data_IF_821539472044
#
_entry.id   IF_821539472044
#
_cell.length_a   1.000
_cell.length_b   1.000
_cell.length_c   1.000
_cell.angle_alpha   90.00
_cell.angle_beta   90.00
_cell.angle_gamma   90.00
#
_symmetry.space_group_name_H-M   'P 1'
#
loop_
_entity.id
_entity.type
_entity.pdbx_description
1 polymer ?
#
# COMPACT_ATOMS: atom_id res chain seq x y z
N UNK A 1 11.40 -4.15 -7.51
CA UNK A 1 10.95 -2.98 -7.55
C UNK A 1 11.38 -1.73 -6.39
N UNK A 2 12.10 -2.56 -5.30
CA UNK A 2 12.04 -1.36 -4.20
C UNK A 2 13.71 -0.55 -4.51
N UNK A 3 14.52 -1.58 -5.45
CA UNK A 3 16.04 -1.07 -5.70
C UNK A 3 15.62 0.39 -6.88
N UNK A 4 14.49 -0.12 -7.69
CA UNK A 4 14.04 0.94 -8.66
C UNK A 4 14.52 2.35 -8.44
N UNK A 5 12.83 1.98 -7.61
CA UNK A 5 12.43 3.62 -6.86
C UNK A 5 13.48 4.16 -5.78
N UNK A 6 14.28 3.36 -4.95
CA UNK A 6 15.53 3.87 -4.85
C UNK A 6 17.14 4.45 -5.03
N UNK A 7 17.29 3.77 -6.59
CA UNK A 7 17.82 4.35 -7.14
C UNK A 7 17.29 5.93 -7.86
N UNK A 8 16.34 5.89 -8.18
CA UNK A 8 15.37 6.72 -8.86
C UNK A 8 15.08 8.57 -7.92
N UNK A 9 15.28 7.59 -6.42
CA UNK A 9 15.17 8.52 -5.28
C UNK A 9 16.59 9.44 -5.21
N UNK A 10 17.57 8.77 -5.26
CA UNK A 10 18.57 9.36 -5.66
C UNK A 10 19.39 10.21 -6.79
N UNK A 11 18.31 10.56 -8.03
CA UNK A 11 18.76 11.07 -8.77
C UNK A 11 18.38 12.59 -8.38
N UNK A 12 19.33 13.01 -9.26
CA UNK A 12 19.10 14.88 -9.07
C UNK A 12 18.04 15.46 -9.74
N UNK A 13 16.75 16.20 -8.64
CA UNK A 13 15.77 17.09 -9.05
C UNK A 13 14.93 15.71 -9.20
N UNK A 14 15.15 14.37 -8.27
CA UNK A 14 14.13 13.31 -7.83
C UNK A 14 12.56 14.29 -7.31
N UNK A 15 11.28 13.74 -7.29
CA UNK A 15 10.49 14.32 -6.43
C UNK A 15 10.56 13.64 -5.11
N UNK A 16 10.56 14.70 -3.81
CA UNK A 16 10.68 14.05 -2.50
C UNK A 16 9.79 13.02 -2.21
N UNK A 17 8.48 12.70 -2.89
CA UNK A 17 7.63 11.86 -2.50
C UNK A 17 8.22 10.49 -3.02
N UNK A 18 9.33 10.51 -3.63
CA UNK A 18 9.84 8.82 -4.35
C UNK A 18 10.42 8.26 -3.09
N UNK A 19 11.33 8.93 -2.44
CA UNK A 19 11.94 8.52 -1.47
C UNK A 19 11.10 7.84 -0.02
N UNK A 20 9.95 8.33 -0.18
CA UNK A 20 8.50 7.45 0.97
C UNK A 20 7.94 6.44 0.24
N UNK A 21 8.02 6.77 -0.87
CA UNK A 21 7.03 5.81 -2.09
C UNK A 21 8.44 4.60 -1.71
N UNK A 22 9.80 4.66 -1.97
CA UNK A 22 10.57 3.15 -1.85
C UNK A 22 10.67 2.58 0.29
N UNK A 23 10.21 3.50 0.70
CA UNK A 23 10.20 3.38 2.39
C UNK A 23 9.07 2.18 2.48
N UNK A 24 7.85 2.82 2.26
CA UNK A 24 6.89 2.33 1.77
C UNK A 24 6.63 0.74 1.60
N UNK A 25 7.41 0.71 0.24
CA UNK A 25 7.96 -0.52 -1.04
C UNK A 25 8.10 -1.31 0.56
N UNK A 26 9.53 -0.75 1.05
CA UNK A 26 9.94 -1.37 2.28
C UNK A 26 9.62 -1.96 3.39
N UNK A 27 8.67 -1.33 3.84
CA UNK A 27 7.59 -1.98 5.10
C UNK A 27 6.33 -2.83 4.17
N UNK A 28 6.08 -2.77 2.38
CA UNK A 28 5.76 -4.09 2.07
C UNK A 28 6.67 -5.35 2.18
N UNK A 29 7.84 -5.49 2.14
CA UNK A 29 8.80 -6.56 1.63
C UNK A 29 9.19 -6.86 3.09
N UNK A 30 8.70 -5.88 4.22
CA UNK A 30 8.93 -6.58 5.27
C UNK A 30 7.72 -7.37 6.23
N UNK A 31 6.85 -7.06 5.36
CA UNK A 31 5.36 -7.45 5.76
C UNK A 31 5.34 -9.26 5.02
N UNK A 32 5.88 -8.95 4.22
CA UNK A 32 6.48 -10.72 3.13
C UNK A 32 7.07 -11.87 4.03
N UNK A 33 8.39 -10.50 4.54
CA UNK A 33 9.19 -11.37 5.61
C UNK A 33 8.66 -12.30 6.83
N UNK A 34 7.76 -11.59 7.61
CA UNK A 34 6.66 -11.78 8.76
C UNK A 34 6.55 -12.60 8.64
N UNK A 35 6.19 -13.49 7.60
CA UNK A 35 5.14 -14.83 7.32
C UNK A 35 6.22 -15.76 7.72
N UNK A 36 7.75 -15.77 7.33
CA UNK A 36 8.68 -16.95 7.21
C UNK A 36 9.00 -16.91 8.82
N UNK A 37 8.57 -15.69 9.79
CA UNK A 37 8.65 -16.29 11.06
C UNK A 37 7.64 -16.65 12.61
N UNK A 38 6.63 -17.27 11.46
CA UNK A 38 5.50 -18.05 11.83
C UNK A 38 6.21 -19.56 12.55
N UNK A 39 7.33 -20.26 11.90
CA UNK A 39 8.35 -21.00 12.95
C UNK A 39 8.50 -21.12 14.14
N UNK A 40 8.88 -19.75 14.40
CA UNK A 40 9.52 -19.35 15.91
C UNK A 40 8.74 -18.29 16.87
N UNK A 41 7.64 -17.40 15.96
CA UNK A 41 6.82 -16.73 17.13
C UNK A 41 5.54 -17.05 17.00
N UNK A 42 5.11 -18.33 16.23
CA UNK A 42 3.79 -18.61 15.64
C UNK A 42 3.02 -18.01 15.07
N UNK A 43 1.81 -18.74 14.53
CA UNK A 43 1.17 -17.55 13.78
C UNK A 43 0.40 -16.29 13.86
N UNK A 44 0.08 -16.39 15.62
CA UNK A 44 -0.68 -14.70 15.72
C UNK A 44 -0.02 -13.84 15.73
N UNK A 45 1.34 -13.88 16.33
CA UNK A 45 2.60 -12.77 16.62
C UNK A 45 2.90 -12.14 14.99
N UNK A 46 3.14 -13.31 13.99
CA UNK A 46 3.18 -13.13 12.75
C UNK A 46 2.71 -12.54 11.95
N UNK A 47 1.26 -12.72 12.19
CA UNK A 47 0.31 -12.20 11.16
C UNK A 47 0.12 -10.91 12.05
N UNK A 48 0.27 -10.53 13.03
CA UNK A 48 0.23 -9.18 13.80
C UNK A 48 1.53 -7.90 13.15
N UNK A 49 2.47 -8.88 13.29
CA UNK A 49 3.48 -7.88 12.54
C UNK A 49 3.18 -7.78 11.20
N UNK A 50 2.80 -8.89 10.08
CA UNK A 50 2.87 -8.64 8.72
C UNK A 50 1.32 -7.99 8.57
N UNK A 51 0.34 -7.42 9.38
CA UNK A 51 -0.89 -6.63 9.42
C UNK A 51 0.10 -4.92 9.97
N UNK A 52 0.67 -4.59 10.77
CA UNK A 52 1.17 -3.86 11.00
C UNK A 52 2.30 -3.24 10.28
N UNK A 53 3.08 -3.99 9.70
CA UNK A 53 3.44 -3.63 7.84
C UNK A 53 2.87 -3.13 7.23
N UNK A 54 1.98 -3.61 7.12
CA UNK A 54 0.76 -3.37 5.93
C UNK A 54 0.16 -2.33 6.39
N UNK A 55 -0.47 -1.99 7.14
CA UNK A 55 -0.61 -0.25 7.80
C UNK A 55 0.24 0.48 7.44
N UNK A 56 1.84 0.55 8.22
CA UNK A 56 2.57 1.63 7.94
C UNK A 56 2.85 1.57 6.54
N UNK A 57 2.89 0.46 5.38
CA UNK A 57 2.50 1.01 3.74
C UNK A 57 1.87 1.18 3.37
N UNK A 58 0.74 1.60 3.86
CA UNK A 58 -0.58 2.07 3.79
C UNK A 58 -0.72 3.81 3.89
N UNK A 59 -0.09 3.71 5.03
CA UNK A 59 -0.11 5.63 5.45
C UNK A 59 1.10 5.99 5.09
N UNK A 60 2.10 5.40 4.74
CA UNK A 60 3.43 6.05 4.38
C UNK A 60 3.35 6.19 2.50
N UNK A 61 2.58 5.37 1.79
CA UNK A 61 2.07 5.29 0.40
C UNK A 61 1.21 6.71 0.23
N UNK A 62 0.42 7.22 1.22
CA UNK A 62 -0.53 8.16 1.14
C UNK A 62 0.20 9.30 1.37
N UNK A 63 1.27 9.76 2.36
CA UNK A 63 1.81 9.99 2.54
C UNK A 63 3.29 10.64 1.30
N UNK A 64 3.58 10.01 0.73
CA UNK A 64 4.64 9.56 -0.15
C UNK A 64 3.71 10.13 -1.80
N UNK A 65 2.06 9.91 -2.04
CA UNK A 65 1.65 10.33 -3.12
C UNK A 65 1.42 11.82 -2.52
N UNK A 66 0.89 12.21 -1.28
CA UNK A 66 0.68 13.56 -1.28
C UNK A 66 1.99 15.06 -1.35
N UNK A 67 3.25 14.10 -0.99
CA UNK A 67 4.45 14.46 -1.09
C UNK A 67 5.24 14.86 -2.56
N UNK A 68 4.62 13.63 -3.06
CA UNK A 68 5.34 13.60 -4.68
C UNK A 68 4.52 14.70 -5.45
N UNK A 69 3.27 14.71 -5.41
CA UNK A 69 2.27 15.64 -5.90
C UNK A 69 2.61 17.51 -5.47
N UNK A 70 3.46 17.79 -4.60
CA UNK A 70 3.47 18.45 -3.94
C UNK A 70 2.38 19.13 -3.02
N UNK A 71 1.92 18.67 -2.40
CA UNK A 71 1.04 18.61 -1.45
C UNK A 71 1.63 18.17 0.12
N UNK A 72 0.57 19.03 0.88
CA UNK A 72 1.65 19.03 2.54
C UNK A 72 0.17 17.52 3.12
N UNK A 73 1.40 16.44 3.54
CA UNK A 73 0.70 15.39 4.49
C UNK A 73 -0.32 15.84 5.62
N UNK A 74 -1.86 15.47 5.81
CA UNK A 74 -2.89 15.74 6.29
C UNK A 74 -2.69 15.10 7.95
N UNK A 75 -1.62 15.51 8.29
CA UNK A 75 -1.50 15.10 9.92
C UNK A 75 -2.35 14.15 10.53
N UNK A 76 -3.64 14.74 10.82
CA UNK A 76 -4.79 14.66 11.33
C UNK A 76 -5.52 13.17 10.83
N UNK A 77 -5.52 12.98 9.49
CA UNK A 77 -6.04 11.46 8.71
C UNK A 77 -4.82 10.57 8.66
N UNK A 78 -3.73 11.07 8.90
CA UNK A 78 -2.20 9.82 8.82
C UNK A 78 -2.74 9.20 10.52
N UNK A 79 -3.08 10.09 11.60
CA UNK A 79 -3.32 9.56 12.88
C UNK A 79 -4.48 8.77 12.79
N UNK A 80 -5.29 9.95 12.20
CA UNK A 80 -6.56 8.39 12.67
C UNK A 80 -6.55 7.56 12.24
N UNK A 81 -6.40 7.34 10.19
CA UNK A 81 -5.88 5.87 9.81
C UNK A 81 -5.10 5.33 11.31
N UNK A 82 -3.60 5.45 11.38
CA UNK A 82 -3.33 4.81 12.07
C UNK A 82 -3.79 4.00 13.53
N UNK A 83 -4.06 5.32 14.24
CA UNK A 83 -5.23 4.71 15.12
C UNK A 83 -6.12 3.54 15.21
N UNK A 84 -7.00 3.64 13.92
CA UNK A 84 -8.22 2.86 13.07
C UNK A 84 -7.29 1.65 13.15
N UNK A 85 -6.18 1.72 12.81
CA UNK A 85 -5.45 0.09 11.89
C UNK A 85 -4.80 -0.67 13.32
N UNK A 86 -4.50 0.35 14.52
CA UNK A 86 -4.06 -0.05 15.37
C UNK A 86 -5.09 -0.88 16.02
N UNK A 87 -6.23 0.29 16.72
CA UNK A 87 -7.02 -0.49 17.71
C UNK A 87 -7.81 -1.59 16.69
N UNK A 88 -7.82 -1.45 15.49
CA UNK A 88 -9.07 -2.62 14.68
C UNK A 88 -7.86 -4.01 14.91
N UNK A 89 -6.94 -3.87 14.66
CA UNK A 89 -6.00 -5.04 14.52
C UNK A 89 -5.57 -5.45 15.73
N UNK A 90 -5.60 -4.77 16.84
CA UNK A 90 -4.99 -5.79 17.81
C UNK A 90 -6.13 -5.67 18.81
N UNK A 91 -7.51 -5.46 18.67
CA UNK A 91 -8.90 -5.29 19.20
C UNK A 91 -9.44 -6.76 18.89
N UNK A 92 -9.21 -6.82 17.34
CA UNK A 92 -9.80 -7.89 17.19
C UNK A 92 -9.09 -8.93 17.18
N UNK A 93 -7.56 -8.97 16.93
CA UNK A 93 -7.00 -10.21 17.51
C UNK A 93 -7.63 -10.47 18.89
N UNK A 94 -7.31 -9.57 20.55
CA UNK A 94 -7.65 -9.65 21.23
C UNK A 94 -8.86 -10.11 21.81
N UNK A 95 -10.12 -10.25 20.95
CA UNK A 95 -11.49 -10.45 21.27
C UNK A 95 -11.61 -12.03 20.19
N UNK A 96 -10.36 -12.38 19.95
CA UNK A 96 -10.28 -14.26 18.82
C UNK A 96 -11.55 -13.70 17.85
N UNK A 97 -11.66 -12.67 17.04
CA UNK A 97 -12.66 -12.66 16.20
C UNK A 97 -12.48 -13.59 15.16
N UNK A 98 -12.93 -14.00 13.75
CA UNK A 98 -13.00 -14.58 12.40
C UNK A 98 -11.53 -13.63 11.49
N UNK A 99 -10.99 -14.34 10.88
CA UNK A 99 -9.86 -13.88 10.20
C UNK A 99 -10.81 -12.66 9.09
N UNK A 100 -12.11 -13.59 8.76
CA UNK A 100 -12.96 -12.36 7.68
C UNK A 100 -13.11 -10.55 8.52
N UNK A 101 -13.54 -11.41 9.86
CA UNK A 101 -13.46 -9.95 10.94
C UNK A 101 -13.05 -9.04 10.94
N UNK A 102 -11.67 -9.60 11.30
CA UNK A 102 -10.13 -9.01 11.30
C UNK A 102 -9.88 -8.33 10.08
N UNK A 103 -9.67 -9.27 9.33
CA UNK A 103 -9.26 -8.36 7.80
C UNK A 103 -9.97 -7.61 7.47
N UNK A 104 -11.37 -7.10 6.98
CA UNK A 104 -12.50 -6.92 5.85
C UNK A 104 -12.51 -5.66 6.31
N UNK A 105 -12.64 -5.08 7.58
CA UNK A 105 -12.69 -3.58 7.75
C UNK A 105 -11.10 -2.64 7.64
N UNK A 106 -9.86 -3.65 7.62
CA UNK A 106 -8.74 -3.20 7.57
C UNK A 106 -8.42 -2.75 6.04
N UNK A 107 -8.74 -4.31 5.12
CA UNK A 107 -8.52 -4.40 3.64
C UNK A 107 -9.56 -3.18 3.39
N UNK A 108 -10.59 -2.92 3.78
CA UNK A 108 -11.65 -1.85 3.10
C UNK A 108 -11.15 -0.68 3.41
N UNK A 109 -10.71 -0.18 4.72
CA UNK A 109 -10.16 1.26 4.77
C UNK A 109 -9.11 1.59 3.64
N UNK A 110 -8.05 0.36 3.68
CA UNK A 110 -6.77 0.15 2.74
C UNK A 110 -6.91 0.95 1.35
N UNK A 111 -8.38 -0.25 1.08
CA UNK A 111 -9.03 0.07 0.07
C UNK A 111 -9.60 1.71 -0.54
N UNK A 112 -10.04 2.04 0.33
CA UNK A 112 -10.40 3.30 0.37
C UNK A 112 -9.68 4.67 0.39
N UNK A 113 -8.46 4.25 1.02
CA UNK A 113 -7.01 5.30 0.48
C UNK A 113 -6.51 4.80 -0.88
N UNK A 114 -6.31 3.65 -1.34
CA UNK A 114 -6.11 3.67 -2.70
C UNK A 114 -6.46 4.44 -3.43
N UNK A 115 -7.85 4.44 -3.27
CA UNK A 115 -8.84 4.98 -4.51
C UNK A 115 -8.90 6.34 -3.93
N UNK A 116 -8.63 7.02 -3.41
CA UNK A 116 -8.52 8.49 -2.91
C UNK A 116 -7.09 8.64 -3.64
N UNK A 117 -6.34 8.18 -3.54
CA UNK A 117 -4.68 7.93 -4.30
C UNK A 117 -4.39 8.16 -5.48
N UNK A 118 -5.87 7.00 -6.55
CA UNK A 118 -5.36 7.01 -7.38
C UNK A 118 -6.52 8.05 -8.12
N UNK A 119 -7.50 8.06 -7.41
CA UNK A 119 -8.15 9.94 -7.99
C UNK A 119 -7.68 10.74 -7.94
N UNK A 120 -6.77 11.07 -7.02
CA UNK A 120 -5.74 11.99 -6.58
C UNK A 120 -4.58 13.14 -7.55
N UNK A 121 -3.97 11.15 -8.08
CA UNK A 121 -2.80 11.49 -9.23
C UNK A 121 -3.51 11.50 -10.76
N UNK A 122 -4.84 10.85 -10.44
CA UNK A 122 -5.83 11.33 -11.72
C UNK A 122 -6.27 12.55 -12.51
N UNK A 123 -6.86 12.71 -11.35
CA UNK A 123 -7.25 14.24 -11.06
C UNK A 123 -5.99 15.38 -11.39
N UNK A 124 -4.96 15.13 -10.40
CA UNK A 124 -3.68 16.25 -10.57
C UNK A 124 -3.02 16.25 -12.17
N UNK A 125 -2.69 14.56 -12.51
CA UNK A 125 -2.25 14.68 -13.50
C UNK A 125 -2.95 15.24 -14.90
N UNK A 126 -4.47 15.16 -14.87
CA UNK A 126 -5.19 15.39 -15.99
C UNK A 126 -4.81 17.32 -15.92
N UNK A 127 -5.32 18.08 -14.96
CA UNK A 127 -4.65 19.35 -14.33
C UNK A 127 -3.39 19.64 -15.51
N UNK A 128 -2.72 19.05 -14.39
CA UNK A 128 -0.57 19.37 -15.29
C UNK A 128 -0.72 18.58 -16.77
N UNK A 129 -1.52 18.20 -17.36
CA UNK A 129 -1.30 17.40 -18.72
C UNK A 129 0.16 16.64 -17.96
N UNK A 130 0.11 15.98 -17.25
CA UNK A 130 1.28 15.03 -16.90
C UNK A 130 1.24 13.57 -18.00
N UNK A 131 2.42 13.50 -18.85
CA UNK A 131 2.19 11.76 -19.33
C UNK A 131 2.37 10.63 -18.31
N UNK A 132 1.35 9.97 -18.96
CA UNK A 132 1.34 8.71 -17.74
C UNK A 132 0.98 8.63 -16.49
N UNK A 133 0.30 10.11 -16.21
CA UNK A 133 -0.14 10.41 -14.90
C UNK A 133 -1.77 9.84 -14.24
N UNK A 134 -2.42 10.04 -15.34
CA UNK A 134 -3.72 8.92 -15.61
C UNK A 134 -3.62 7.16 -15.65
N UNK A 135 -2.94 6.89 -15.88
CA UNK A 135 -2.41 5.74 -16.36
C UNK A 135 -2.50 5.21 -14.38
N UNK A 136 -1.35 5.61 -13.96
CA UNK A 136 -0.70 5.61 -13.09
C UNK A 136 -2.09 5.72 -11.72
N UNK A 137 -2.74 6.63 -11.68
CA UNK A 137 -3.94 6.79 -10.87
C UNK A 137 -5.01 5.48 -11.30
N UNK A 138 -5.10 5.25 -12.21
CA UNK A 138 -6.00 4.00 -12.63
C UNK A 138 -5.70 2.51 -11.69
N UNK A 139 -4.33 2.64 -12.38
CA UNK A 139 -3.41 1.86 -11.75
C UNK A 139 -3.56 1.37 -10.33
N UNK A 140 -3.30 2.33 -9.13
CA UNK A 140 -3.63 2.23 -7.99
C UNK A 140 -4.94 2.20 -7.52
N UNK A 141 -5.97 2.58 -8.24
CA UNK A 141 -7.32 2.37 -7.59
C UNK A 141 -7.35 0.58 -8.16
N UNK A 142 -7.22 0.04 -9.20
CA UNK A 142 -7.25 -1.20 -9.30
C UNK A 142 -6.43 -1.98 -8.63
N UNK A 143 -4.87 -1.55 -7.80
CA UNK A 143 -4.90 -2.36 -6.40
C UNK A 143 -5.33 -1.85 -5.32
N UNK A 144 -6.55 -1.00 -4.87
CA UNK A 144 -7.05 -1.19 -4.32
C UNK A 144 -8.20 -1.62 -4.18
N UNK A 145 -8.82 -2.33 -5.60
CA UNK A 145 -9.96 -3.49 -5.72
C UNK A 145 -9.29 -4.46 -5.54
N UNK A 146 -8.41 -4.94 -5.97
CA UNK A 146 -7.20 -6.40 -5.73
C UNK A 146 -7.50 -6.45 -3.71
N UNK A 147 -6.59 -4.78 -3.31
CA UNK A 147 -6.81 -5.24 -1.87
C UNK A 147 -8.63 -5.59 -1.31
N UNK A 148 -9.13 -4.95 -1.69
CA UNK A 148 -10.76 -5.36 -1.37
C UNK A 148 -11.08 -6.75 -1.33
N UNK A 149 -10.78 -7.77 -2.52
CA UNK A 149 -10.75 -8.67 -2.23
C UNK A 149 -10.15 -9.57 -1.72
N UNK A 150 -8.77 -9.04 -1.01
CA UNK A 150 -8.14 -9.97 -0.29
C UNK A 150 -8.99 -11.10 0.98
N UNK A 151 -9.77 -10.58 1.74
CA UNK A 151 -10.83 -11.04 2.57
C UNK A 151 -11.37 -12.03 2.26
N UNK A 152 -11.75 -12.40 1.08
CA UNK A 152 -12.25 -13.69 0.85
C UNK A 152 -11.58 -14.54 -0.43
N UNK A 153 -11.12 -13.58 -0.91
CA UNK A 153 -10.01 -14.79 -1.71
C UNK A 153 -8.97 -15.46 -0.79
N UNK A 154 -8.22 -15.01 0.29
CA UNK A 154 -7.24 -15.48 1.21
C UNK A 154 -7.43 -16.74 1.73
N UNK A 155 -8.60 -17.24 1.91
CA UNK A 155 -8.77 -19.29 2.29
C UNK A 155 -8.90 -19.53 0.98
N UNK A 156 -8.61 -19.40 -0.11
CA UNK A 156 -9.08 -20.06 -1.33
C UNK A 156 -7.11 -20.30 -1.89
N UNK A 157 -6.88 -21.29 -1.33
CA UNK A 157 -5.26 -21.87 -1.78
C UNK A 157 -4.57 -21.28 -3.07
N UNK A 158 -5.92 -21.65 -4.62
CA UNK A 158 -5.76 -21.88 -6.05
C UNK A 158 -6.11 -20.67 -6.05
N UNK A 159 -6.15 -19.19 -5.48
CA UNK A 159 -5.93 -17.98 -5.78
C UNK A 159 -4.83 -17.57 -5.44
N UNK A 160 -4.05 -18.20 -4.54
CA UNK A 160 -2.63 -17.45 -4.21
C UNK A 160 -1.49 -17.31 -5.47
N UNK A 161 -1.17 -17.91 -6.41
CA UNK A 161 -0.30 -17.31 -7.27
C UNK A 161 -1.32 -16.55 -8.56
N UNK A 162 -2.46 -16.08 -8.73
CA UNK A 162 -2.90 -15.16 -9.05
C UNK A 162 -2.83 -14.07 -8.13
N UNK A 163 -3.19 -14.21 -7.14
CA UNK A 163 -3.51 -12.98 -5.89
C UNK A 163 -1.52 -12.15 -6.22
N UNK A 164 -0.73 -12.73 -6.03
CA UNK A 164 0.55 -12.21 -5.95
C UNK A 164 1.16 -11.83 -7.26
N UNK A 165 0.57 -12.46 -8.64
CA UNK A 165 1.23 -12.37 -9.93
C UNK A 165 0.28 -10.89 -10.10
N UNK A 166 -0.75 -10.58 -9.90
CA UNK A 166 -1.55 -9.43 -9.63
C UNK A 166 -0.69 -8.36 -8.81
N UNK A 167 -1.01 -8.32 -7.75
CA UNK A 167 -0.10 -7.31 -7.05
C UNK A 167 1.19 -6.72 -7.62
N UNK A 168 2.03 -7.95 -7.83
CA UNK A 168 3.48 -7.26 -8.54
C UNK A 168 3.34 -6.52 -9.86
N UNK A 169 2.54 -6.98 -10.47
CA UNK A 169 2.39 -6.73 -12.35
C UNK A 169 2.20 -4.90 -11.57
N UNK A 170 0.68 -5.05 -10.88
CA UNK A 170 0.02 -3.81 -10.71
C UNK A 170 1.35 -2.97 -10.05
N UNK A 171 1.97 -3.22 -8.97
CA UNK A 171 3.06 -2.45 -8.74
C UNK A 171 4.31 -1.93 -9.18
N UNK A 172 4.41 -3.06 -9.65
CA UNK A 172 5.64 -2.71 -10.98
C UNK A 172 5.39 -1.76 -12.18
N UNK A 173 3.58 -1.93 -12.57
CA UNK A 173 3.45 -0.70 -13.54
C UNK A 173 3.45 0.55 -12.96
N UNK A 174 2.94 1.34 -11.83
CA UNK A 174 2.45 1.49 -10.78
C UNK A 174 3.78 2.37 -10.87
N UNK A 175 5.45 1.76 -10.75
CA UNK A 175 6.29 2.01 -10.58
C UNK A 175 7.00 2.24 -11.56
N UNK A 176 6.94 1.68 -12.85
CA UNK A 176 7.24 2.79 -14.15
C UNK A 176 6.27 3.71 -14.70
N UNK A 177 4.66 3.47 -14.33
CA UNK A 177 4.43 5.06 -14.23
C UNK A 177 4.70 6.25 -13.52
N UNK A 178 5.25 6.73 -12.28
CA UNK A 178 6.16 7.23 -11.48
C UNK A 178 7.05 7.37 -11.90
N UNK A 179 8.08 6.49 -12.38
CA UNK A 179 9.55 6.57 -13.41
C UNK A 179 9.17 7.89 -14.58
N UNK A 180 7.93 7.36 -15.23
CA UNK A 180 7.71 8.45 -16.50
C UNK A 180 7.25 9.89 -16.29
N UNK A 181 6.71 9.90 -14.90
CA UNK A 181 5.99 11.25 -14.72
C UNK A 181 7.42 11.82 -13.67
N UNK A 182 8.08 11.28 -13.64
CA UNK A 182 9.97 12.10 -12.39
C UNK A 182 10.53 12.47 -13.99
N UNK A 183 10.88 12.28 -14.62
CA UNK A 183 11.45 12.64 -15.89
C UNK A 183 10.69 13.73 -16.79
#
# INVERSE_FOLDING_TARGET
MLVAILFLSGQPGAPPGLRIWAVAIGFNVLRMLSFFLVPLMGKTPSMLMAEGFHAGFVLLLLTATWTFLGRKPHRPALLALGAFFSIWLFGSVATGLSFLATTLPFYFVASLVHFYMGWTFFTYSSEKKLWGGRSVGVLIALWGVHKLNYPWLRPIEAFAPFGFMTAELLALSISVGLLMMAQ
#
